data_IF_566437656221
#
_entry.id   IF_566437656221
#
_cell.length_a   1.000
_cell.length_b   1.000
_cell.length_c   1.000
_cell.angle_alpha   90.00
_cell.angle_beta   90.00
_cell.angle_gamma   90.00
#
_symmetry.space_group_name_H-M   'P 1'
#
loop_
_entity.id
_entity.type
_entity.pdbx_description
1 polymer ?
#
# COMPACT_ATOMS: atom_id res chain seq x y z
N UNK A 1 -33.92 -20.29 67.88
CA UNK A 1 -34.92 -20.55 66.38
C UNK A 1 -34.03 -19.58 65.59
N UNK A 2 -33.14 -20.44 64.45
CA UNK A 2 -33.11 -19.95 62.71
C UNK A 2 -32.22 -18.12 62.66
N UNK A 3 -30.79 -18.37 62.57
CA UNK A 3 -30.04 -17.51 61.92
C UNK A 3 -30.40 -17.10 60.74
N UNK A 4 -30.44 -15.94 59.81
CA UNK A 4 -30.06 -15.79 58.74
C UNK A 4 -29.13 -14.30 58.54
N UNK A 5 -28.35 -14.36 58.69
CA UNK A 5 -27.47 -14.17 57.60
C UNK A 5 -26.97 -13.39 56.86
N UNK A 6 -26.05 -12.01 57.06
CA UNK A 6 -25.47 -10.94 56.50
C UNK A 6 -25.14 -11.58 54.65
N UNK A 7 -24.87 -10.75 54.28
CA UNK A 7 -24.10 -11.55 52.61
C UNK A 7 -23.49 -10.28 52.05
N UNK A 8 -22.26 -10.02 52.30
CA UNK A 8 -21.44 -9.33 52.35
C UNK A 8 -20.97 -8.73 50.33
N UNK A 9 -20.35 -7.76 50.61
CA UNK A 9 -19.83 -7.17 49.45
C UNK A 9 -19.19 -8.08 48.56
N UNK A 10 -19.82 -7.96 47.29
CA UNK A 10 -18.97 -8.10 45.90
C UNK A 10 -17.62 -7.53 45.76
N UNK A 11 -16.74 -8.59 45.26
CA UNK A 11 -15.26 -7.81 45.12
C UNK A 11 -15.31 -7.43 43.73
N UNK A 12 -14.88 -5.57 44.04
CA UNK A 12 -14.57 -4.66 43.61
C UNK A 12 -13.94 -5.00 42.26
N UNK A 13 -13.03 -6.24 42.59
CA UNK A 13 -11.23 -6.37 41.61
C UNK A 13 -11.81 -7.13 40.33
N UNK A 14 -13.52 -7.50 39.98
CA UNK A 14 -13.81 -8.20 38.52
C UNK A 14 -14.44 -7.50 37.50
N UNK A 15 -14.73 -6.47 38.16
CA UNK A 15 -15.52 -5.39 37.30
C UNK A 15 -14.43 -4.40 36.74
N UNK A 16 -13.43 -4.35 37.21
CA UNK A 16 -11.85 -3.23 36.82
C UNK A 16 -11.23 -4.04 35.82
N UNK A 17 -11.13 -5.37 35.77
CA UNK A 17 -10.63 -6.53 34.66
C UNK A 17 -10.96 -6.26 33.55
N UNK A 18 -12.71 -6.38 33.64
CA UNK A 18 -13.26 -6.38 32.20
C UNK A 18 -13.01 -5.25 31.76
N UNK A 19 -13.70 -4.10 32.04
CA UNK A 19 -13.48 -2.64 31.74
C UNK A 19 -12.02 -2.51 31.55
N UNK A 20 -10.94 -2.78 32.07
CA UNK A 20 -9.92 -2.74 31.41
C UNK A 20 -9.48 -3.25 30.41
N UNK A 21 -9.67 -4.47 29.98
CA UNK A 21 -9.94 -5.26 28.72
C UNK A 21 -10.58 -4.97 27.54
N UNK A 22 -12.05 -4.28 27.59
CA UNK A 22 -13.05 -3.61 26.88
C UNK A 22 -12.37 -2.14 26.52
N UNK A 23 -11.81 -1.36 26.96
CA UNK A 23 -10.84 -0.25 26.86
C UNK A 23 -9.69 -0.52 26.24
N UNK A 24 -8.98 -1.11 26.17
CA UNK A 24 -7.92 -2.11 25.41
C UNK A 24 -8.82 -2.59 23.71
N UNK A 25 -9.93 -3.33 24.37
CA UNK A 25 -9.78 -3.72 22.66
C UNK A 25 -10.63 -2.42 21.64
N UNK A 26 -11.79 -1.37 22.16
CA UNK A 26 -12.00 -0.07 21.59
C UNK A 26 -10.79 0.70 21.53
N UNK A 27 -9.93 0.67 22.68
CA UNK A 27 -8.94 1.61 21.55
C UNK A 27 -7.67 0.58 20.52
N UNK A 28 -7.97 -0.63 20.53
CA UNK A 28 -7.51 -1.06 19.69
C UNK A 28 -7.56 -1.35 18.37
N UNK A 29 -9.03 -1.15 18.37
CA UNK A 29 -10.16 -1.05 16.61
C UNK A 29 -10.32 0.58 16.45
N UNK A 30 -9.84 1.57 17.20
CA UNK A 30 -9.44 2.95 16.38
C UNK A 30 -8.17 2.91 16.14
N UNK A 31 -7.24 2.47 16.57
CA UNK A 31 -5.41 2.66 15.88
C UNK A 31 -5.60 1.95 14.84
N UNK A 32 -6.32 0.62 14.85
CA UNK A 32 -6.17 -0.30 13.57
C UNK A 32 -6.82 0.45 11.83
N UNK A 33 -8.01 1.34 12.64
CA UNK A 33 -8.46 2.04 12.10
C UNK A 33 -8.17 3.26 10.96
N UNK A 34 -7.48 4.22 12.33
CA UNK A 34 -6.60 5.31 12.04
C UNK A 34 -5.55 4.57 11.33
N UNK A 35 -5.18 3.57 11.25
CA UNK A 35 -3.71 3.15 10.98
C UNK A 35 -4.10 2.83 9.26
N UNK A 36 -5.44 2.02 8.86
CA UNK A 36 -5.69 1.95 7.59
C UNK A 36 -6.22 2.41 6.56
N UNK A 37 -6.56 4.03 7.55
CA UNK A 37 -7.62 4.72 6.50
C UNK A 37 -6.12 5.08 6.04
N UNK A 38 -5.17 5.76 6.81
CA UNK A 38 -3.45 6.35 6.37
C UNK A 38 -3.07 5.88 5.24
N UNK A 39 -2.56 4.37 5.69
CA UNK A 39 -2.46 3.91 4.15
C UNK A 39 -3.10 3.62 2.65
N UNK A 40 -4.66 3.64 2.97
CA UNK A 40 -5.55 3.74 2.05
C UNK A 40 -5.33 5.00 0.71
N UNK A 41 -5.48 5.49 1.87
CA UNK A 41 -5.02 7.32 1.45
C UNK A 41 -3.70 7.36 0.84
N UNK A 42 -2.49 6.92 1.28
CA UNK A 42 -0.95 6.82 0.44
C UNK A 42 -1.69 6.10 -0.49
N UNK A 43 -2.20 4.63 -0.61
CA UNK A 43 -2.28 4.14 -1.86
C UNK A 43 -2.74 4.73 -2.55
N UNK A 44 -3.71 4.88 -2.14
CA UNK A 44 -4.56 6.04 -3.53
C UNK A 44 -4.01 7.44 -3.90
N UNK A 45 -2.90 7.99 -3.47
CA UNK A 45 -2.38 9.04 -3.84
C UNK A 45 -1.27 8.40 -4.55
N UNK A 46 -0.79 7.27 -4.61
CA UNK A 46 0.67 6.26 -5.35
C UNK A 46 -0.29 6.30 -6.72
N UNK A 47 -1.40 5.34 -6.04
CA UNK A 47 -2.01 4.82 -7.09
C UNK A 47 -2.79 5.43 -8.86
N UNK A 48 -2.79 7.33 -8.09
CA UNK A 48 -3.09 8.19 -9.13
C UNK A 48 -1.34 8.50 -10.14
N UNK A 49 -0.35 8.29 -9.27
CA UNK A 49 0.40 8.71 -9.99
C UNK A 49 1.05 7.27 -11.01
N UNK A 50 0.72 6.18 -10.39
CA UNK A 50 0.27 4.91 -11.48
C UNK A 50 -0.22 4.90 -12.65
N UNK A 51 -1.57 5.69 -12.32
CA UNK A 51 -2.37 6.14 -13.64
C UNK A 51 -1.92 6.85 -14.60
N UNK A 52 -1.29 8.04 -14.17
CA UNK A 52 -0.68 9.12 -15.07
C UNK A 52 0.66 8.25 -15.85
N UNK A 53 1.13 7.61 -15.00
CA UNK A 53 2.94 7.06 -15.55
C UNK A 53 2.21 6.04 -16.48
N UNK A 54 1.40 5.47 -16.35
CA UNK A 54 0.46 4.02 -17.21
C UNK A 54 0.18 4.68 -18.36
N UNK A 55 -0.67 5.32 -18.89
CA UNK A 55 -1.11 6.33 -19.52
C UNK A 55 -0.02 7.04 -20.34
N UNK A 56 1.17 7.75 -20.21
CA UNK A 56 2.05 7.88 -20.19
C UNK A 56 3.12 6.79 -21.61
N UNK A 57 3.29 5.60 -20.73
CA UNK A 57 3.88 4.27 -20.88
C UNK A 57 2.97 3.99 -22.26
N UNK A 58 1.88 3.88 -22.46
CA UNK A 58 0.80 3.17 -23.33
C UNK A 58 1.03 4.28 -24.84
N UNK A 59 1.14 5.53 -24.66
CA UNK A 59 1.56 6.73 -25.76
C UNK A 59 2.96 6.54 -26.05
N UNK A 60 3.89 6.14 -25.38
CA UNK A 60 5.51 6.27 -25.64
C UNK A 60 5.89 4.90 -26.17
N UNK A 61 5.52 3.60 -25.29
CA UNK A 61 5.45 2.12 -25.96
C UNK A 61 5.70 1.56 -27.28
N UNK A 62 6.15 1.63 -28.02
CA UNK A 62 6.02 0.45 -28.85
C UNK A 62 5.53 -1.17 -28.94
N UNK A 63 4.73 -1.51 -29.21
CA UNK A 63 4.34 -3.07 -29.34
C UNK A 63 3.47 -3.41 -28.61
N UNK A 64 2.75 -4.83 -28.30
CA UNK A 64 1.75 -5.21 -28.32
C UNK A 64 2.09 -5.54 -26.62
N UNK A 65 0.63 -5.35 -26.03
CA UNK A 65 0.84 -5.84 -24.37
C UNK A 65 1.02 -4.40 -23.77
N UNK A 66 1.12 -3.48 -23.80
CA UNK A 66 1.38 -2.43 -23.37
C UNK A 66 -0.07 -1.80 -22.84
N UNK A 67 -1.21 -1.95 -23.33
CA UNK A 67 -2.36 -1.79 -22.52
C UNK A 67 -2.44 -2.03 -21.20
N UNK A 68 -1.96 -3.24 -20.74
CA UNK A 68 -1.89 -3.47 -19.37
C UNK A 68 -1.53 -2.55 -18.41
N UNK A 69 -0.61 -1.93 -18.73
CA UNK A 69 -0.25 -0.41 -18.22
C UNK A 69 -1.61 0.01 -17.49
N UNK A 70 -1.98 0.52 -18.06
CA UNK A 70 -3.68 1.49 -17.71
C UNK A 70 -3.90 0.64 -16.64
N UNK A 71 -3.94 -0.66 -15.87
CA UNK A 71 -4.73 -1.31 -14.82
C UNK A 71 -3.18 -1.96 -13.77
N UNK A 72 -2.52 -2.01 -14.12
CA UNK A 72 -1.57 -2.84 -13.72
C UNK A 72 -0.49 -1.61 -12.87
N UNK A 73 -0.07 -0.50 -13.33
CA UNK A 73 0.99 0.40 -12.67
C UNK A 73 -0.38 1.08 -11.58
N UNK A 74 -1.42 1.95 -12.17
CA UNK A 74 -2.21 2.55 -10.83
C UNK A 74 -2.08 1.34 -9.63
N UNK A 75 -2.76 -0.68 -9.98
CA UNK A 75 -2.67 -1.33 -8.75
C UNK A 75 -1.41 -1.39 -8.13
N UNK A 76 -0.15 -1.20 -9.07
CA UNK A 76 1.14 -1.23 -8.47
C UNK A 76 1.54 -0.77 -7.26
N UNK A 77 0.98 1.03 -7.91
CA UNK A 77 1.03 2.08 -6.94
C UNK A 77 0.55 2.05 -5.73
N UNK A 78 -0.83 1.90 -5.81
CA UNK A 78 -1.69 1.30 -4.67
C UNK A 78 -1.28 0.33 -3.70
N UNK A 79 -0.62 -0.89 -3.89
CA UNK A 79 -0.11 -2.02 -3.83
C UNK A 79 0.74 -1.43 -2.51
N UNK A 80 2.49 -0.76 -3.40
CA UNK A 80 3.14 -0.40 -2.85
C UNK A 80 2.98 0.67 -2.21
N UNK A 81 2.12 1.58 -2.13
CA UNK A 81 2.07 2.79 -1.55
C UNK A 81 1.72 2.37 -0.04
N UNK A 82 0.60 1.41 -0.17
CA UNK A 82 -0.27 1.36 1.21
C UNK A 82 0.76 0.61 2.47
N UNK A 83 1.67 -0.88 1.42
CA UNK A 83 2.03 -1.23 2.35
C UNK A 83 3.47 -0.35 2.76
N UNK A 84 4.36 -0.07 2.11
CA UNK A 84 5.54 0.91 2.57
C UNK A 84 5.07 1.98 3.49
N UNK A 85 3.90 2.33 3.33
CA UNK A 85 3.35 3.47 4.67
C UNK A 85 3.10 2.71 5.83
N UNK A 86 2.66 1.86 5.65
CA UNK A 86 1.89 0.47 7.31
C UNK A 86 3.49 0.18 7.82
N UNK A 87 4.13 0.01 7.07
CA UNK A 87 5.53 -0.91 7.39
C UNK A 87 6.93 0.44 7.76
N UNK A 88 6.90 1.50 7.13
CA UNK A 88 7.62 2.25 7.82
C UNK A 88 6.74 3.76 7.90
N UNK A 89 6.54 4.18 7.86
CA UNK A 89 5.69 5.54 8.02
C UNK A 89 4.83 5.23 9.31
N UNK A 90 4.44 4.48 9.39
CA UNK A 90 3.41 3.87 10.68
C UNK A 90 4.13 3.94 11.85
N UNK A 91 5.24 3.27 11.82
CA UNK A 91 5.77 3.22 13.13
C UNK A 91 6.79 4.14 13.47
N UNK A 92 6.81 5.27 12.82
CA UNK A 92 7.29 6.33 13.50
C UNK A 92 6.20 7.75 12.40
N UNK A 93 4.97 7.93 12.91
CA UNK A 93 4.14 8.57 12.67
C UNK A 93 4.09 10.34 13.32
N UNK A 94 5.74 10.65 13.80
CA UNK A 94 5.87 11.88 14.15
C UNK A 94 7.13 12.29 13.25
N UNK A 95 7.59 11.46 12.22
CA UNK A 95 8.50 11.41 10.90
C UNK A 95 8.47 12.37 9.56
N UNK A 96 8.43 12.99 9.23
CA UNK A 96 8.09 13.41 7.64
C UNK A 96 8.93 12.82 6.69
N UNK A 97 10.68 12.92 7.27
CA UNK A 97 11.45 12.00 6.69
C UNK A 97 11.34 10.24 6.52
N UNK A 98 10.18 9.65 7.69
CA UNK A 98 9.90 8.32 6.98
C UNK A 98 9.08 8.12 6.28
N UNK A 99 7.52 9.30 6.26
CA UNK A 99 6.80 9.29 5.52
C UNK A 99 7.51 9.30 4.14
N UNK A 100 8.90 10.15 3.81
CA UNK A 100 9.07 10.42 2.35
C UNK A 100 10.03 9.05 2.06
N UNK A 101 10.70 8.73 2.91
CA UNK A 101 11.17 7.26 2.65
C UNK A 101 10.27 6.44 2.61
N UNK A 102 8.69 5.95 3.13
CA UNK A 102 8.14 4.85 2.69
C UNK A 102 7.30 5.28 1.45
N UNK A 103 7.55 6.68 1.03
CA UNK A 103 6.99 7.08 -0.56
C UNK A 103 7.95 6.51 -1.83
N UNK A 104 9.28 7.37 -1.33
CA UNK A 104 10.04 6.55 -2.33
C UNK A 104 10.86 5.18 -2.72
N UNK A 105 10.38 4.37 -1.03
CA UNK A 105 10.20 2.75 -0.79
C UNK A 105 8.94 2.34 -2.33
N UNK A 106 7.67 2.65 -2.01
CA UNK A 106 6.67 2.75 -2.94
C UNK A 106 7.03 2.51 -4.35
N UNK A 107 7.34 4.24 -4.44
CA UNK A 107 8.28 4.40 -6.13
C UNK A 107 8.73 3.65 -6.40
N UNK A 108 9.82 3.05 -5.99
CA UNK A 108 10.58 2.07 -6.26
C UNK A 108 10.14 0.30 -6.54
N UNK A 109 9.51 -0.09 -5.47
CA UNK A 109 8.83 -1.24 -5.54
C UNK A 109 7.62 -1.17 -6.15
N UNK A 110 6.80 -0.64 -7.00
CA UNK A 110 5.74 -0.25 -7.45
C UNK A 110 6.40 -0.60 -8.91
N UNK A 111 7.93 -0.46 -9.47
CA UNK A 111 8.38 -1.08 -10.91
C UNK A 111 8.38 -2.10 -11.11
N UNK A 112 8.21 -3.10 -10.05
CA UNK A 112 8.69 -4.49 -9.72
C UNK A 112 7.49 -5.04 -10.08
N UNK A 113 6.69 -4.92 -8.82
CA UNK A 113 5.27 -5.00 -8.63
C UNK A 113 4.47 -4.92 -9.99
N UNK A 114 4.27 -3.34 -11.08
CA UNK A 114 3.92 -3.21 -12.21
C UNK A 114 3.80 -4.35 -13.40
N UNK A 115 5.40 -4.49 -13.30
CA UNK A 115 5.72 -5.74 -14.15
C UNK A 115 5.63 -6.90 -14.08
N UNK A 116 5.32 -7.51 -12.56
CA UNK A 116 5.20 -8.25 -12.85
C UNK A 116 3.59 -9.01 -12.58
N UNK A 117 2.70 -7.59 -12.48
CA UNK A 117 1.39 -7.64 -12.84
C UNK A 117 1.14 -7.84 -14.09
N UNK A 118 1.61 -6.79 -15.03
CA UNK A 118 1.44 -7.20 -16.43
C UNK A 118 2.07 -8.34 -17.01
N UNK A 119 2.71 -8.67 -16.64
CA UNK A 119 3.20 -10.44 -16.92
C UNK A 119 2.00 -11.45 -16.31
N UNK A 120 1.49 -11.30 -15.22
CA UNK A 120 0.93 -12.33 -14.87
C UNK A 120 -0.55 -12.05 -15.52
N UNK A 121 -1.43 -10.73 -15.81
CA UNK A 121 -2.39 -10.57 -16.08
C UNK A 121 -2.39 -10.89 -17.80
N UNK A 122 -0.91 -10.92 -18.78
CA UNK A 122 -0.87 -11.52 -20.25
C UNK A 122 -0.88 -13.01 -20.04
N UNK A 123 -0.18 -14.10 -18.83
CA UNK A 123 -0.56 -15.28 -19.02
C UNK A 123 -1.22 -15.71 -18.68
N UNK A 124 -2.08 -15.49 -17.57
CA UNK A 124 -3.83 -15.44 -17.22
C UNK A 124 -4.65 -15.03 -19.12
N UNK A 125 -4.24 -13.94 -19.58
CA UNK A 125 -5.55 -13.82 -20.72
C UNK A 125 -4.94 -14.96 -21.63
N UNK A 126 -3.55 -15.03 -22.28
CA UNK A 126 -2.95 -16.12 -23.12
C UNK A 126 -3.69 -17.57 -22.87
N UNK A 127 -3.38 -17.67 -21.33
CA UNK A 127 -4.47 -19.19 -20.71
C UNK A 127 -5.75 -19.47 -21.22
N UNK A 128 -6.40 -18.30 -20.94
CA UNK A 128 -7.72 -18.07 -21.34
C UNK A 128 -8.28 -18.17 -22.57
N UNK A 129 -7.39 -17.37 -23.26
CA UNK A 129 -8.18 -17.21 -24.56
C UNK A 129 -7.03 -17.51 -26.26
N UNK A 130 -5.68 -17.73 -25.58
CA UNK A 130 -4.88 -18.00 -26.57
C UNK A 130 -4.51 -17.04 -27.59
N UNK A 131 -4.94 -15.59 -27.30
CA UNK A 131 -5.28 -14.56 -28.09
C UNK A 131 -3.88 -13.93 -27.42
N UNK A 132 -3.44 -13.37 -26.41
CA UNK A 132 -2.57 -12.34 -25.61
C UNK A 132 -1.12 -12.92 -25.71
N UNK A 133 -0.27 -12.11 -26.60
CA UNK A 133 0.85 -12.20 -26.92
C UNK A 133 1.77 -11.50 -25.98
N UNK A 134 3.12 -11.73 -25.96
CA UNK A 134 4.05 -10.88 -25.49
C UNK A 134 4.59 -10.19 -26.69
N UNK A 135 5.32 -8.68 -26.09
CA UNK A 135 5.47 -7.39 -27.11
C UNK A 135 5.97 -7.82 -28.64
N UNK A 136 6.69 -9.09 -28.87
CA UNK A 136 7.07 -9.68 -29.70
C UNK A 136 6.30 -10.28 -30.92
N UNK A 137 4.93 -11.11 -30.25
CA UNK A 137 4.28 -11.90 -30.24
C UNK A 137 4.26 -12.99 -30.41
N UNK A 138 5.31 -13.48 -29.51
CA UNK A 138 5.01 -14.65 -28.55
C UNK A 138 4.52 -15.49 -27.50
N UNK A 139 4.23 -16.53 -27.20
CA UNK A 139 3.70 -16.71 -26.03
C UNK A 139 4.04 -16.26 -24.88
N UNK A 140 3.54 -15.45 -24.04
CA UNK A 140 3.90 -14.89 -22.73
C UNK A 140 4.78 -15.92 -21.64
N UNK A 141 5.85 -15.58 -21.16
CA UNK A 141 6.25 -16.22 -20.02
C UNK A 141 5.77 -16.49 -18.72
N UNK A 142 5.95 -18.06 -18.88
CA UNK A 142 5.00 -18.63 -17.34
C UNK A 142 5.56 -17.81 -15.88
N UNK A 143 4.79 -17.51 -14.81
CA UNK A 143 4.60 -16.94 -13.89
C UNK A 143 5.89 -17.23 -13.02
N UNK A 144 6.88 -17.95 -13.18
CA UNK A 144 7.99 -18.29 -12.28
C UNK A 144 9.15 -17.29 -13.12
N UNK A 145 8.99 -17.30 -14.24
CA UNK A 145 10.03 -16.60 -15.28
C UNK A 145 9.53 -14.93 -15.24
N UNK A 146 8.30 -14.63 -15.59
CA UNK A 146 7.64 -13.29 -15.14
C UNK A 146 8.48 -12.28 -13.76
N UNK A 147 8.79 -13.69 -12.59
CA UNK A 147 9.79 -12.63 -11.36
C UNK A 147 11.10 -12.15 -11.83
N UNK A 148 11.52 -12.86 -12.96
CA UNK A 148 12.94 -12.54 -13.85
C UNK A 148 12.83 -11.37 -14.41
N UNK A 149 12.04 -11.83 -15.64
CA UNK A 149 11.23 -10.79 -16.56
C UNK A 149 11.04 -9.74 -15.57
N UNK A 150 10.04 -9.49 -14.28
CA UNK A 150 9.89 -8.42 -13.99
C UNK A 150 11.04 -7.44 -12.90
N UNK A 151 12.19 -8.21 -12.89
CA UNK A 151 13.26 -8.01 -12.02
C UNK A 151 13.86 -6.87 -13.39
N UNK A 152 14.23 -7.85 -14.13
CA UNK A 152 14.92 -7.07 -15.31
C UNK A 152 14.20 -5.59 -15.84
N UNK A 153 12.82 -5.67 -16.15
CA UNK A 153 12.42 -4.67 -16.72
C UNK A 153 11.81 -3.73 -15.89
N UNK A 154 12.18 -3.88 -14.38
CA UNK A 154 11.70 -2.85 -12.94
C UNK A 154 13.66 -2.19 -13.31
N UNK A 155 14.38 -2.82 -13.49
CA UNK A 155 15.66 -1.87 -13.84
C UNK A 155 15.71 -0.86 -14.67
N UNK A 156 14.91 -1.45 -16.24
CA UNK A 156 14.75 -0.70 -17.15
C UNK A 156 14.13 0.44 -16.97
N UNK A 157 12.93 0.21 -16.08
CA UNK A 157 11.74 1.45 -16.11
C UNK A 157 12.17 2.18 -15.14
N UNK A 158 13.00 1.30 -14.01
CA UNK A 158 13.69 2.69 -12.85
C UNK A 158 14.56 3.60 -13.66
N UNK A 159 15.67 3.03 -14.44
CA UNK A 159 16.21 4.18 -15.48
C UNK A 159 15.62 5.30 -16.04
N UNK A 160 14.09 4.55 -16.90
CA UNK A 160 13.69 5.91 -17.33
C UNK A 160 12.56 6.70 -16.23
N UNK A 161 12.14 6.20 -15.95
CA UNK A 161 10.79 6.71 -14.88
C UNK A 161 11.02 6.58 -13.74
N UNK A 162 12.37 6.27 -13.08
CA UNK A 162 12.86 6.23 -11.32
C UNK A 162 13.06 7.77 -10.78
N UNK A 163 13.91 8.32 -11.57
CA UNK A 163 13.71 9.97 -11.42
C UNK A 163 12.67 10.70 -11.13
N UNK A 164 11.06 10.24 -11.66
CA UNK A 164 9.79 10.75 -11.70
C UNK A 164 9.31 9.93 -10.48
N UNK A 165 8.84 8.53 -10.55
CA UNK A 165 8.22 8.05 -9.59
C UNK A 165 8.90 8.34 -8.12
N UNK A 166 10.13 8.00 -7.93
CA UNK A 166 10.80 8.18 -6.51
C UNK A 166 10.58 9.52 -6.00
N UNK A 167 10.59 10.84 -6.46
CA UNK A 167 10.71 11.68 -5.83
C UNK A 167 9.10 12.18 -5.75
N UNK A 168 8.37 11.66 -6.83
CA UNK A 168 6.31 11.63 -6.42
C UNK A 168 6.47 11.37 -5.10
N UNK A 169 6.35 9.83 -5.41
CA UNK A 169 6.56 8.86 -3.96
C UNK A 169 6.53 9.27 -2.59
N UNK A 170 7.95 10.11 -2.60
CA UNK A 170 8.50 10.71 -1.74
C UNK A 170 8.04 11.88 -0.95
N UNK A 171 7.73 13.05 -2.13
CA UNK A 171 6.68 14.38 -1.80
C UNK A 171 5.31 13.83 -1.14
N UNK A 172 5.03 12.30 -2.07
CA UNK A 172 3.52 12.52 -1.26
C UNK A 172 3.50 11.72 -0.19
N UNK A 173 4.54 11.32 0.21
CA UNK A 173 4.49 10.57 1.67
C UNK A 173 5.12 11.85 2.62
N UNK A 174 6.17 12.51 2.23
CA UNK A 174 6.18 13.84 3.00
C UNK A 174 5.13 15.04 3.53
N UNK A 175 4.35 14.91 2.18
CA UNK A 175 3.02 15.68 2.63
C UNK A 175 2.09 15.29 3.42
N UNK A 176 2.13 14.13 3.28
CA UNK A 176 0.79 13.05 4.46
C UNK A 176 1.42 13.46 5.89
N UNK A 177 2.41 12.67 5.77
CA UNK A 177 2.97 12.70 6.97
C UNK A 177 3.48 14.19 7.92
N UNK A 178 3.02 15.07 7.02
CA UNK A 178 3.12 16.79 7.49
C UNK A 178 1.62 17.06 7.78
N UNK A 179 1.16 16.79 6.96
CA UNK A 179 -0.75 16.82 6.68
C UNK A 179 -0.82 16.34 8.67
N UNK A 180 -0.73 15.02 8.67
CA UNK A 180 -0.78 14.14 9.75
C UNK A 180 -0.57 15.19 11.22
N UNK A 181 1.04 15.26 10.84
CA UNK A 181 1.48 16.25 12.36
C UNK A 181 0.75 17.21 12.44
N UNK A 182 0.34 18.19 11.69
CA UNK A 182 -0.15 19.48 11.85
C UNK A 182 -1.91 19.10 12.60
N UNK A 183 -2.62 17.89 12.41
CA UNK A 183 -3.85 17.69 12.93
C UNK A 183 -3.73 17.28 13.95
N UNK A 184 -2.56 16.69 14.66
CA UNK A 184 -2.60 16.62 15.98
C UNK A 184 -1.85 17.36 17.00
N UNK A 185 -1.38 18.84 15.86
CA UNK A 185 -0.85 19.85 17.11
C UNK A 185 -1.82 20.92 17.51
N UNK A 186 -3.29 20.79 16.78
CA UNK A 186 -4.33 21.63 17.20
C UNK A 186 -4.36 21.62 18.74
N UNK A 187 -4.32 22.43 19.58
CA UNK A 187 -5.12 22.50 20.78
C UNK A 187 -6.59 22.21 20.81
N UNK A 188 -7.53 21.31 21.51
CA UNK A 188 -8.88 20.53 21.58
C UNK A 188 -9.42 22.22 22.33
N UNK A 189 -10.23 22.64 22.00
CA UNK A 189 -11.20 23.93 22.38
C UNK A 189 -11.56 23.59 23.48
#
# INVERSE_FOLDING_TARGET
>A
MLQFKKYDALPFCCTATITVTALRLSGWSDRMQSSLKSSLVMGVACAGVGAITGVLVVNVASGKGYGWFLVAAPLAGFLAGGTFWRLVAQRNKRSVLAGAFAGALAGTASHFLCWYLVFAATAVCYALTSRCTDSLGDPPANLLQALVGAAVYSGVSLFFFGWLTIPAGGLLGALLAWLQRRTHSSPSP
#
